data_IF_322478456780
#
_entry.id   IF_322478456780
#
_cell.length_a   1.000
_cell.length_b   1.000
_cell.length_c   1.000
_cell.angle_alpha   90.00
_cell.angle_beta   90.00
_cell.angle_gamma   90.00
#
_symmetry.space_group_name_H-M   'P 1'
#
loop_
_entity.id
_entity.type
_entity.pdbx_description
1 polymer ?
#
# COMPACT_ATOMS: atom_id res chain seq x y z
N UNK A 1 -15.96 -20.74 22.36
CA UNK A 1 -14.79 -20.16 20.68
C UNK A 1 -14.82 -18.92 20.77
N UNK A 2 -13.19 -18.47 21.20
CA UNK A 2 -13.15 -17.15 21.43
C UNK A 2 -12.72 -16.07 20.24
N UNK A 3 -12.91 -14.86 20.55
CA UNK A 3 -13.01 -13.74 19.84
C UNK A 3 -12.28 -13.33 18.66
N UNK A 4 -10.87 -14.01 19.27
CA UNK A 4 -9.58 -13.82 18.64
C UNK A 4 -9.68 -14.49 17.57
N UNK A 5 -10.25 -15.61 18.30
CA UNK A 5 -9.59 -16.70 16.83
C UNK A 5 -10.84 -16.53 15.56
N UNK A 6 -11.79 -16.03 15.43
CA UNK A 6 -12.67 -15.63 14.40
C UNK A 6 -11.39 -14.52 13.98
N UNK A 7 -11.10 -13.47 14.61
CA UNK A 7 -10.32 -12.47 14.00
C UNK A 7 -9.14 -13.09 13.19
N UNK A 8 -8.61 -13.99 13.75
CA UNK A 8 -6.99 -14.29 13.10
C UNK A 8 -7.79 -14.72 11.65
N UNK A 9 -8.58 -15.78 11.69
CA UNK A 9 -9.67 -16.27 10.55
C UNK A 9 -9.73 -16.11 9.85
N UNK A 10 -10.31 -14.53 9.81
CA UNK A 10 -10.52 -13.29 9.43
C UNK A 10 -9.92 -12.78 8.48
N UNK A 11 -8.56 -12.26 9.01
CA UNK A 11 -7.14 -12.27 8.35
C UNK A 11 -6.57 -12.22 7.68
N UNK A 12 -6.65 -13.77 7.82
CA UNK A 12 -5.73 -15.10 6.84
C UNK A 12 -6.80 -14.91 5.69
N UNK A 13 -8.31 -15.39 5.56
CA UNK A 13 -8.85 -15.71 4.53
C UNK A 13 -9.32 -14.04 3.42
N UNK A 14 -8.50 -12.75 4.27
CA UNK A 14 -9.02 -11.75 3.52
C UNK A 14 -7.69 -11.54 2.66
N UNK A 15 -6.48 -11.91 3.76
CA UNK A 15 -5.06 -11.92 2.94
C UNK A 15 -5.67 -13.22 1.31
N UNK A 16 -5.90 -14.22 1.61
CA UNK A 16 -5.91 -15.46 0.87
C UNK A 16 -6.49 -14.76 -0.61
N UNK A 17 -7.84 -14.27 -0.37
CA UNK A 17 -8.46 -13.80 -1.13
C UNK A 17 -8.22 -12.14 -2.19
N UNK A 18 -7.72 -11.58 -1.44
CA UNK A 18 -6.64 -10.26 -1.95
C UNK A 18 -5.68 -10.63 -3.00
N UNK A 19 -4.70 -12.16 -2.55
CA UNK A 19 -3.86 -12.35 -3.45
C UNK A 19 -4.27 -12.95 -4.42
N UNK A 20 -5.53 -13.98 -4.11
CA UNK A 20 -6.20 -14.63 -5.48
C UNK A 20 -6.72 -13.38 -6.78
N UNK A 21 -7.56 -12.60 -5.90
CA UNK A 21 -7.92 -11.23 -6.64
C UNK A 21 -6.55 -10.66 -7.70
N UNK A 22 -5.77 -10.44 -7.04
CA UNK A 22 -4.47 -9.70 -7.56
C UNK A 22 -4.05 -10.73 -8.77
N UNK A 23 -4.19 -11.78 -8.96
CA UNK A 23 -3.76 -12.46 -9.78
C UNK A 23 -4.47 -13.16 -10.73
N UNK A 24 -5.91 -12.91 -10.58
CA UNK A 24 -6.84 -13.41 -11.31
C UNK A 24 -7.05 -12.08 -12.43
N UNK A 25 -6.63 -10.60 -11.97
CA UNK A 25 -6.59 -9.47 -12.23
C UNK A 25 -5.26 -9.48 -13.49
N UNK A 26 -4.06 -9.68 -13.18
CA UNK A 26 -3.00 -9.76 -13.62
C UNK A 26 -2.59 -10.62 -14.72
N UNK A 27 -3.45 -11.17 -14.60
CA UNK A 27 -3.64 -12.76 -15.64
C UNK A 27 -4.54 -12.32 -17.39
N UNK A 28 -5.34 -11.58 -17.23
CA UNK A 28 -6.23 -10.93 -18.01
C UNK A 28 -5.20 -10.31 -18.82
N UNK A 29 -5.43 -10.64 -20.40
CA UNK A 29 -4.43 -9.98 -21.59
C UNK A 29 -4.89 -8.88 -21.72
N UNK A 30 -3.67 -7.76 -22.10
CA UNK A 30 -3.23 -6.35 -22.05
C UNK A 30 -4.08 -6.05 -23.10
N UNK A 31 -4.89 -4.98 -23.15
CA UNK A 31 -5.13 -4.90 -24.26
C UNK A 31 -4.55 -3.95 -25.59
N UNK A 32 -4.97 -4.31 -26.88
CA UNK A 32 -4.79 -3.81 -28.15
C UNK A 32 -4.87 -1.87 -28.00
N UNK A 33 -4.01 -1.53 -28.98
CA UNK A 33 -3.65 -0.48 -29.62
C UNK A 33 -3.95 0.86 -28.70
N UNK A 34 -5.28 1.73 -29.02
CA UNK A 34 -5.60 2.86 -28.47
C UNK A 34 -5.89 2.42 -26.63
N UNK A 35 -6.25 1.32 -26.60
CA UNK A 35 -6.39 0.73 -24.86
C UNK A 35 -5.09 0.87 -23.75
N UNK A 36 -4.27 0.66 -25.02
CA UNK A 36 -2.44 0.84 -24.22
C UNK A 36 -2.55 1.79 -23.97
N UNK A 37 -2.41 2.93 -24.97
CA UNK A 37 -1.86 4.20 -24.27
C UNK A 37 -3.26 4.95 -23.40
N UNK A 38 -4.05 4.88 -23.67
CA UNK A 38 -5.58 4.85 -22.26
C UNK A 38 -5.12 4.65 -20.97
N UNK A 39 -4.36 3.11 -21.38
CA UNK A 39 -3.87 2.55 -19.76
C UNK A 39 -2.71 3.29 -18.80
N UNK A 40 -1.68 3.51 -20.16
CA UNK A 40 -0.52 4.38 -19.85
C UNK A 40 -0.56 5.84 -19.01
N UNK A 41 -1.71 6.49 -19.40
CA UNK A 41 -1.89 7.70 -19.65
C UNK A 41 -2.94 7.67 -17.67
N UNK A 42 -3.59 6.95 -17.94
CA UNK A 42 -4.53 6.76 -16.55
C UNK A 42 -3.44 6.32 -15.83
N UNK A 43 -2.32 5.28 -15.64
CA UNK A 43 -1.25 4.83 -14.91
C UNK A 43 -0.24 6.15 -14.31
N UNK A 44 0.34 6.80 -15.35
CA UNK A 44 1.09 8.13 -14.83
C UNK A 44 0.39 9.05 -13.71
N UNK A 45 -1.16 8.88 -14.57
CA UNK A 45 -1.98 10.11 -13.48
C UNK A 45 -1.92 9.45 -11.89
N UNK A 46 -2.11 7.76 -12.17
CA UNK A 46 -2.15 7.01 -10.93
C UNK A 46 -1.11 7.31 -9.67
N UNK A 47 0.07 7.26 -10.77
CA UNK A 47 1.61 7.29 -9.99
C UNK A 47 1.71 9.02 -9.66
N UNK A 48 1.30 9.30 -10.33
CA UNK A 48 0.95 11.47 -9.93
C UNK A 48 0.61 11.32 -8.32
N UNK A 49 -0.87 11.17 -8.55
CA UNK A 49 -1.80 11.09 -7.74
C UNK A 49 -1.12 10.04 -5.97
N UNK A 50 -0.74 8.86 -6.73
CA UNK A 50 -0.02 8.27 -5.45
C UNK A 50 1.10 9.21 -4.88
N UNK A 51 2.13 9.68 -5.73
CA UNK A 51 3.32 10.23 -4.87
C UNK A 51 3.21 11.41 -3.98
N UNK A 52 1.88 12.10 -4.71
CA UNK A 52 1.53 13.29 -3.72
C UNK A 52 0.79 12.56 -2.27
N UNK A 53 -0.22 11.70 -2.33
CA UNK A 53 -0.69 11.17 -1.27
C UNK A 53 -0.03 10.74 -0.20
N UNK A 54 1.28 9.71 -0.49
CA UNK A 54 2.24 9.48 0.31
C UNK A 54 3.01 10.18 0.87
N UNK A 55 3.50 11.61 0.14
CA UNK A 55 4.37 13.30 0.34
C UNK A 55 3.23 13.27 1.82
N UNK A 56 1.86 13.72 1.72
CA UNK A 56 0.91 13.93 2.70
C UNK A 56 1.64 12.82 3.41
N UNK A 57 0.63 11.80 3.86
CA UNK A 57 1.13 10.89 4.74
C UNK A 57 2.39 10.66 5.28
N UNK A 58 3.59 10.81 4.47
CA UNK A 58 5.07 11.35 5.39
C UNK A 58 5.08 12.13 5.98
N UNK A 59 4.66 13.23 5.66
CA UNK A 59 4.21 14.52 7.09
C UNK A 59 3.53 14.28 8.41
N UNK A 60 1.95 13.25 7.91
CA UNK A 60 1.70 13.41 8.84
C UNK A 60 2.61 12.32 10.08
N UNK A 61 2.56 11.13 9.47
CA UNK A 61 3.31 10.33 10.37
C UNK A 61 4.84 11.27 11.11
N UNK A 62 5.26 11.89 10.34
CA UNK A 62 6.50 13.07 11.30
C UNK A 62 5.66 13.41 12.15
N UNK A 63 4.74 13.81 12.16
CA UNK A 63 3.86 14.66 13.39
C UNK A 63 3.49 13.86 14.20
N UNK A 64 3.30 13.00 13.96
CA UNK A 64 2.61 11.69 14.90
C UNK A 64 3.76 11.09 16.07
N UNK A 65 4.81 11.38 15.32
CA UNK A 65 5.86 10.48 15.41
C UNK A 65 6.59 11.30 16.64
N UNK A 66 7.04 13.11 15.90
CA UNK A 66 7.20 13.42 16.94
C UNK A 66 6.07 13.65 18.75
N UNK A 67 4.72 14.03 18.08
CA UNK A 67 3.94 13.71 19.33
C UNK A 67 4.23 12.79 20.08
N UNK A 68 3.77 11.73 19.24
CA UNK A 68 4.32 9.95 20.63
C UNK A 68 5.30 9.98 21.18
N UNK A 69 6.47 10.62 20.45
CA UNK A 69 8.02 10.77 21.11
C UNK A 69 7.80 11.14 22.57
N UNK A 70 7.22 12.51 22.54
CA UNK A 70 6.92 13.47 23.92
C UNK A 70 5.49 13.24 24.94
N UNK A 71 4.83 12.78 24.18
CA UNK A 71 3.81 12.43 25.09
C UNK A 71 3.91 10.85 25.66
N UNK A 72 4.71 10.29 25.10
CA UNK A 72 4.48 8.37 25.46
C UNK A 72 6.13 8.07 26.26
N UNK A 73 6.92 8.15 25.06
CA UNK A 73 8.16 7.84 25.30
C UNK A 73 8.72 7.40 23.95
N UNK A 74 10.00 7.80 23.46
CA UNK A 74 10.55 7.49 22.34
C UNK A 74 10.71 6.08 21.69
N UNK A 75 10.62 5.14 23.13
CA UNK A 75 10.56 3.70 22.35
C UNK A 75 8.82 3.21 21.58
N UNK A 76 8.16 3.84 22.15
CA UNK A 76 6.84 3.71 21.30
C UNK A 76 6.84 4.71 19.87
N UNK A 77 7.82 5.49 19.68
CA UNK A 77 7.97 6.16 18.41
C UNK A 77 8.16 5.88 17.75
N UNK A 78 9.39 5.01 18.05
CA UNK A 78 10.43 3.84 16.94
C UNK A 78 9.77 3.07 16.82
N UNK A 79 8.92 2.25 17.82
CA UNK A 79 7.93 1.28 17.16
C UNK A 79 6.84 1.89 16.05
N UNK A 80 6.44 2.43 16.18
CA UNK A 80 5.52 3.58 14.69
C UNK A 80 6.07 3.83 13.89
N UNK A 81 7.64 4.19 13.76
CA UNK A 81 8.22 4.15 12.31
C UNK A 81 8.86 3.11 11.86
N UNK A 82 8.72 1.88 12.74
CA UNK A 82 9.28 0.59 11.78
C UNK A 82 8.21 -0.05 11.54
N UNK A 83 6.61 0.15 11.44
CA UNK A 83 5.45 -0.29 11.07
C UNK A 83 5.00 0.69 9.50
N UNK A 84 5.99 2.15 9.69
CA UNK A 84 5.03 3.25 8.73
C UNK A 84 5.71 2.48 7.41
N UNK A 85 7.16 2.69 8.02
CA UNK A 85 8.50 2.03 7.01
C UNK A 85 8.06 1.28 6.03
N UNK A 86 7.32 -0.08 6.67
CA UNK A 86 7.33 -1.42 5.72
C UNK A 86 6.18 -0.99 4.74
N UNK A 87 4.96 -0.59 5.45
CA UNK A 87 3.57 -0.47 4.64
C UNK A 87 4.31 0.81 3.55
N UNK A 88 5.03 1.42 3.73
CA UNK A 88 4.95 2.77 2.49
C UNK A 88 6.62 1.90 1.69
N UNK A 89 7.05 0.90 2.20
CA UNK A 89 8.15 0.58 0.91
C UNK A 89 7.57 -0.13 -0.25
N UNK A 90 6.22 -1.47 0.53
CA UNK A 90 5.44 -2.14 -0.25
C UNK A 90 4.43 -1.42 -0.96
N UNK A 91 3.89 -0.53 -0.97
CA UNK A 91 2.97 0.70 -1.74
C UNK A 91 3.92 1.11 -3.00
N UNK A 92 5.17 1.77 -2.53
CA UNK A 92 5.85 2.34 -3.91
C UNK A 92 6.53 1.65 -4.75
N UNK A 93 6.75 -0.25 -4.42
CA UNK A 93 7.67 -1.08 -5.11
C UNK A 93 6.70 -1.83 -6.40
N UNK A 94 5.13 -2.11 -5.62
CA UNK A 94 4.16 -2.46 -6.58
C UNK A 94 3.82 -1.11 -7.36
N UNK A 95 3.75 0.24 -7.34
CA UNK A 95 3.54 0.98 -8.24
C UNK A 95 4.56 0.84 -9.61
N UNK A 96 5.91 0.91 -8.98
CA UNK A 96 7.13 0.69 -9.89
C UNK A 96 6.72 -0.67 -10.41
N UNK A 97 6.65 -1.58 -10.48
CA UNK A 97 6.11 -2.76 -10.74
C UNK A 97 5.33 -2.86 -11.85
N UNK A 98 4.36 -2.06 -11.90
CA UNK A 98 3.20 -1.56 -12.51
C UNK A 98 3.65 -1.37 -14.11
N UNK A 99 4.42 -0.57 -14.25
CA UNK A 99 5.22 0.09 -15.48
C UNK A 99 6.10 -0.50 -15.98
N UNK A 100 6.60 -1.29 -15.61
CA UNK A 100 7.42 -2.56 -16.43
C UNK A 100 6.79 -3.30 -17.37
N UNK A 101 5.48 -3.46 -16.81
CA UNK A 101 4.68 -4.83 -17.70
C UNK A 101 4.03 -4.37 -18.92
N UNK A 102 4.07 -2.94 -19.41
CA UNK A 102 2.89 -2.18 -20.80
C UNK A 102 4.53 -1.74 -21.15
#
# INVERSE_FOLDING_TARGET
>A
MSIDLYAVIAGVVALLYAAWLTRSVLSLPAGEGKMKGIALAIQEGAKAYLIRQYTVITWIGVVVFIVLGFALNWMIALGFLVLRRRAGALGRLRVLRAHRRY
#
